data_IF_315605497678
#
_entry.id   IF_315605497678
#
_cell.length_a   1.000
_cell.length_b   1.000
_cell.length_c   1.000
_cell.angle_alpha   90.00
_cell.angle_beta   90.00
_cell.angle_gamma   90.00
#
_symmetry.space_group_name_H-M   'P 1'
#
loop_
_entity.id
_entity.type
_entity.pdbx_description
1 polymer ?
#
# COMPACT_ATOMS: atom_id res chain seq x y z
N UNK A 1 -7.99 -3.89 -24.36
CA UNK A 1 -7.85 -2.18 -24.31
C UNK A 1 -6.41 -1.60 -24.38
N UNK A 2 -6.43 -0.65 -25.26
CA UNK A 2 -5.27 0.70 -25.35
C UNK A 2 -4.59 1.18 -23.96
N UNK A 3 -3.78 1.82 -24.33
CA UNK A 3 -3.38 2.79 -22.74
C UNK A 3 -4.58 3.65 -23.26
N UNK A 4 -5.33 4.54 -21.98
CA UNK A 4 -5.97 5.67 -22.31
C UNK A 4 -7.36 5.24 -22.13
N UNK A 5 -7.94 4.24 -23.03
CA UNK A 5 -9.08 3.33 -23.44
C UNK A 5 -10.00 3.23 -22.31
N UNK A 6 -11.40 3.34 -22.12
CA UNK A 6 -12.08 3.24 -21.39
C UNK A 6 -13.32 2.88 -21.51
N UNK A 7 -13.87 1.84 -20.98
CA UNK A 7 -15.11 1.13 -20.94
C UNK A 7 -16.31 1.83 -19.77
N UNK A 8 -17.68 1.56 -20.22
CA UNK A 8 -18.53 1.30 -18.71
C UNK A 8 -18.51 0.50 -18.30
N UNK A 9 -18.76 0.49 -17.36
CA UNK A 9 -18.88 -0.56 -16.24
C UNK A 9 -20.35 -1.10 -16.20
N UNK A 10 -20.61 -2.44 -16.76
CA UNK A 10 -22.10 -3.10 -16.71
C UNK A 10 -22.30 -3.61 -15.57
N UNK A 11 -21.45 -3.89 -14.37
CA UNK A 11 -21.63 -5.06 -13.35
C UNK A 11 -22.06 -4.06 -12.38
N UNK A 12 -22.19 -3.56 -10.84
CA UNK A 12 -22.01 -3.23 -9.95
C UNK A 12 -20.53 -3.81 -9.20
N UNK A 13 -20.67 -5.20 -8.99
CA UNK A 13 -19.93 -5.89 -9.06
C UNK A 13 -18.46 -6.22 -9.84
N UNK A 14 -17.23 -5.60 -10.16
CA UNK A 14 -16.57 -6.25 -10.60
C UNK A 14 -15.13 -6.52 -10.00
N UNK A 15 -14.25 -7.87 -10.95
CA UNK A 15 -13.30 -8.08 -10.03
C UNK A 15 -11.75 -8.41 -11.18
N UNK A 16 -10.89 -7.56 -10.80
CA UNK A 16 -9.45 -6.85 -11.56
C UNK A 16 -8.74 -7.94 -11.36
N UNK A 17 -8.25 -9.05 -11.58
CA UNK A 17 -6.91 -9.81 -11.69
C UNK A 17 -5.63 -8.99 -12.72
N UNK A 18 -5.08 -9.61 -12.03
CA UNK A 18 -3.16 -9.11 -12.40
C UNK A 18 -2.62 -10.05 -12.97
N UNK A 19 -2.33 -10.98 -13.97
CA UNK A 19 -1.74 -11.79 -13.66
C UNK A 19 -0.12 -11.53 -14.61
N UNK A 20 0.89 -12.18 -14.27
CA UNK A 20 2.05 -12.19 -15.36
C UNK A 20 2.81 -13.15 -14.68
N UNK A 21 3.86 -13.47 -16.06
CA UNK A 21 5.04 -14.77 -15.60
C UNK A 21 5.80 -15.01 -14.06
N UNK A 22 5.79 -13.90 -13.70
CA UNK A 22 6.19 -13.65 -12.15
C UNK A 22 5.24 -13.40 -11.04
N UNK A 23 5.42 -13.72 -10.03
CA UNK A 23 4.24 -12.99 -8.55
C UNK A 23 4.00 -11.77 -8.77
N UNK A 24 3.18 -10.76 -8.25
CA UNK A 24 3.05 -9.65 -8.81
C UNK A 24 2.12 -9.45 -6.89
N UNK A 25 2.11 -8.50 -6.33
CA UNK A 25 1.37 -7.85 -5.36
C UNK A 25 0.67 -7.25 -5.90
N UNK A 26 -0.65 -6.88 -5.82
CA UNK A 26 -1.66 -6.13 -6.00
C UNK A 26 -2.25 -5.50 -5.20
N UNK A 27 -2.20 -4.02 -5.52
CA UNK A 27 -3.54 -3.49 -3.83
C UNK A 27 -4.14 -2.31 -4.73
N UNK A 28 -5.21 -2.10 -4.24
CA UNK A 28 -5.83 -0.72 -4.41
C UNK A 28 -6.10 0.46 -3.67
N UNK A 29 -6.20 1.87 -4.68
CA UNK A 29 -6.03 2.93 -3.46
C UNK A 29 -7.41 3.59 -4.36
N UNK A 30 -8.41 4.02 -3.08
CA UNK A 30 -9.45 4.79 -3.19
C UNK A 30 -9.23 5.72 -3.15
N UNK A 31 -9.50 6.70 -4.03
CA UNK A 31 -9.24 8.49 -4.47
C UNK A 31 -10.14 9.02 -4.34
N UNK A 32 -10.55 10.41 -3.76
CA UNK A 32 -11.30 11.46 -3.89
C UNK A 32 -10.97 12.75 -5.14
N UNK A 33 -11.69 13.29 -5.40
CA UNK A 33 -11.80 14.43 -6.78
C UNK A 33 -10.55 14.77 -6.67
N UNK A 34 -10.03 14.79 -5.27
CA UNK A 34 -8.34 15.80 -5.25
C UNK A 34 -7.54 14.36 -5.68
N UNK A 35 -7.81 13.56 -5.94
CA UNK A 35 -6.89 12.43 -6.52
C UNK A 35 -6.05 11.72 -5.21
N UNK A 36 -6.50 11.77 -4.11
CA UNK A 36 -5.52 11.69 -2.78
C UNK A 36 -6.51 10.65 -2.04
N UNK A 37 -6.45 9.63 -1.16
CA UNK A 37 -7.12 9.01 -0.33
C UNK A 37 -7.17 9.83 0.90
N UNK A 38 -8.10 9.01 1.91
CA UNK A 38 -9.07 9.86 2.79
C UNK A 38 -8.08 10.04 4.02
N UNK A 39 -7.26 8.36 3.76
CA UNK A 39 -7.01 7.88 5.16
C UNK A 39 -6.00 6.71 4.76
N UNK A 40 -5.42 5.73 5.54
CA UNK A 40 -4.59 4.38 5.15
C UNK A 40 -5.52 3.78 4.79
N UNK A 41 -6.73 3.74 5.71
CA UNK A 41 -8.05 2.62 5.34
C UNK A 41 -8.53 2.59 3.72
N UNK A 42 -8.10 3.58 3.22
CA UNK A 42 -8.15 3.92 1.72
C UNK A 42 -7.22 3.02 0.57
N UNK A 43 -6.35 2.28 1.14
CA UNK A 43 -5.50 1.14 0.93
C UNK A 43 -5.59 0.19 1.15
N UNK A 44 -5.58 -0.82 0.00
CA UNK A 44 -6.32 -2.71 0.21
C UNK A 44 -4.90 -2.90 -0.18
N UNK A 45 -4.72 -3.91 0.09
CA UNK A 45 -3.63 -5.30 0.24
C UNK A 45 -3.75 -6.25 1.27
N UNK A 46 -3.01 -6.76 0.47
CA UNK A 46 -2.78 -8.48 1.49
C UNK A 46 -2.47 -8.19 2.91
N UNK A 47 -2.17 -6.97 3.95
CA UNK A 47 -2.22 -6.89 5.25
C UNK A 47 -3.81 -6.01 5.55
N UNK A 48 -4.19 -5.54 5.15
CA UNK A 48 -5.30 -4.69 4.87
C UNK A 48 -6.10 -5.39 4.03
N UNK A 49 -6.85 -6.56 3.65
CA UNK A 49 -7.29 -6.99 2.58
C UNK A 49 -8.92 -6.77 2.70
N UNK A 50 -9.51 -5.98 3.06
CA UNK A 50 -11.20 -5.30 3.09
C UNK A 50 -10.95 -3.57 3.41
N UNK A 51 -11.61 -3.39 2.77
CA UNK A 51 -12.35 -1.71 2.81
C UNK A 51 -13.46 -1.67 2.33
N UNK A 52 -13.70 -0.33 1.91
CA UNK A 52 -15.12 0.48 1.86
C UNK A 52 -15.61 0.23 0.32
N UNK A 53 -16.32 -1.17 0.21
CA UNK A 53 -16.55 -1.28 -1.02
C UNK A 53 -15.46 -1.96 -2.00
N UNK A 54 -14.07 -2.34 -1.35
CA UNK A 54 -12.92 -2.42 -2.44
C UNK A 54 -12.77 -3.98 -1.08
N UNK A 55 -12.25 -5.14 -1.84
CA UNK A 55 -11.83 -6.21 -1.10
C UNK A 55 -10.51 -6.74 -2.18
N UNK A 56 -9.08 -7.28 -1.31
CA UNK A 56 -8.23 -7.79 -2.15
C UNK A 56 -8.22 -9.10 -1.98
N UNK A 57 -7.85 -10.36 -2.99
CA UNK A 57 -7.63 -11.77 -2.46
C UNK A 57 -6.76 -11.85 -3.16
N UNK A 58 -6.50 -12.51 -2.19
CA UNK A 58 -4.63 -13.61 -2.76
C UNK A 58 -4.87 -14.91 -3.35
N UNK A 59 -4.14 -15.56 -4.70
CA UNK A 59 -3.96 -16.48 -5.70
C UNK A 59 -4.13 -17.65 -4.74
N UNK A 60 -2.89 -17.48 -3.77
CA UNK A 60 -2.38 -18.11 -2.71
C UNK A 60 -0.96 -18.96 -4.29
N UNK A 61 -0.54 -18.17 -4.93
CA UNK A 61 0.51 -18.50 -5.88
C UNK A 61 0.23 -19.48 -6.76
N UNK A 62 -1.59 -19.81 -7.15
CA UNK A 62 -1.45 -20.85 -8.20
C UNK A 62 -2.64 -20.38 -8.88
N UNK A 63 -2.94 -19.25 -8.92
CA UNK A 63 -4.00 -18.12 -9.36
C UNK A 63 -3.70 -16.11 -9.27
N UNK A 64 -3.69 -16.09 -10.02
CA UNK A 64 -3.37 -14.23 -10.06
C UNK A 64 -4.36 -13.34 -8.93
N UNK A 65 -3.09 -12.92 -7.54
CA UNK A 65 -4.03 -11.97 -6.74
C UNK A 65 -4.73 -10.69 -7.27
N UNK A 66 -6.50 -10.61 -6.88
CA UNK A 66 -7.34 -9.88 -7.04
C UNK A 66 -8.12 -8.88 -6.37
N UNK A 67 -8.44 -7.87 -6.98
CA UNK A 67 -9.11 -6.87 -6.48
C UNK A 67 -10.59 -6.84 -6.94
N UNK A 68 -11.71 -7.00 -5.89
CA UNK A 68 -12.96 -6.58 -5.83
C UNK A 68 -13.35 -5.28 -5.77
N UNK A 69 -14.15 -4.83 -6.86
CA UNK A 69 -14.63 -3.44 -6.33
C UNK A 69 -16.33 -4.13 -6.73
N UNK A 70 -17.05 -3.60 -5.64
CA UNK A 70 -18.28 -2.79 -5.40
C UNK A 70 -18.81 -1.47 -5.53
N UNK A 71 -19.22 -1.04 -6.89
CA UNK A 71 -19.28 0.03 -6.88
C UNK A 71 -20.50 0.50 -6.00
N UNK A 72 -21.56 0.12 -5.67
CA UNK A 72 -22.58 0.55 -5.10
C UNK A 72 -22.54 0.48 -3.50
N UNK A 73 -21.13 -0.15 -2.76
CA UNK A 73 -20.70 -0.31 -1.78
C UNK A 73 -19.47 1.23 -1.45
N UNK A 74 -19.23 1.24 -2.16
CA UNK A 74 -18.01 3.03 -2.28
C UNK A 74 -18.56 4.03 -2.07
N UNK A 75 -17.84 4.83 -0.85
CA UNK A 75 -18.80 5.75 0.00
C UNK A 75 -18.55 6.88 -1.43
N UNK A 76 -19.66 7.89 -0.81
CA UNK A 76 -19.82 8.67 -1.23
C UNK A 76 -18.39 9.96 -0.88
N UNK A 77 -17.76 10.87 -1.90
CA UNK A 77 -17.04 11.03 -2.18
C UNK A 77 -15.63 10.21 -2.46
N UNK A 78 -15.93 8.84 -3.12
CA UNK A 78 -14.47 8.13 -3.87
C UNK A 78 -15.08 8.08 -5.20
N UNK A 79 -14.35 8.94 -5.90
CA UNK A 79 -14.57 9.05 -7.65
C UNK A 79 -13.27 8.29 -8.10
N UNK A 80 -13.05 7.58 -7.54
CA UNK A 80 -11.94 6.65 -8.35
C UNK A 80 -11.25 5.65 -7.63
N UNK A 81 -10.49 4.53 -7.96
CA UNK A 81 -10.21 2.99 -7.41
C UNK A 81 -9.10 2.77 -8.30
N UNK A 82 -7.50 3.40 -8.17
CA UNK A 82 -6.65 2.60 -9.09
C UNK A 82 -6.00 1.31 -8.15
N UNK A 83 -5.79 0.41 -9.58
CA UNK A 83 -5.36 -0.89 -9.03
C UNK A 83 -3.90 -0.80 -9.74
N UNK A 84 -3.37 -1.43 -8.73
CA UNK A 84 -1.51 -1.17 -8.76
C UNK A 84 -1.25 -2.74 -8.83
N UNK A 85 0.37 -2.62 -9.12
CA UNK A 85 0.99 -4.33 -9.27
C UNK A 85 2.48 -3.67 -8.84
N UNK A 86 3.02 -4.69 -8.08
CA UNK A 86 4.81 -4.41 -8.21
C UNK A 86 5.40 -6.14 -8.08
N UNK A 87 6.58 -6.08 -9.41
CA UNK A 87 7.02 -7.73 -8.81
C UNK A 87 7.30 -8.08 -7.17
N UNK A 88 7.15 -8.99 -6.58
CA UNK A 88 7.21 -9.43 -5.05
C UNK A 88 8.27 -9.78 -4.47
N UNK A 89 9.42 -9.84 -5.77
CA UNK A 89 10.75 -10.03 -5.57
C UNK A 89 11.62 -8.89 -5.43
N UNK A 90 12.21 -8.48 -4.06
CA UNK A 90 12.43 -7.07 -3.69
C UNK A 90 13.81 -6.30 -5.06
N UNK A 91 13.47 -4.97 -5.63
CA UNK A 91 14.10 -4.35 -6.42
C UNK A 91 14.15 -5.24 -7.98
N UNK A 92 13.14 -6.16 -8.26
CA UNK A 92 12.66 -6.46 -9.35
C UNK A 92 11.97 -5.65 -10.13
N UNK A 93 12.75 -5.20 -11.92
CA UNK A 93 11.59 -4.34 -12.18
C UNK A 93 10.94 -4.82 -13.63
N UNK A 94 9.72 -4.09 -13.92
CA UNK A 94 9.00 -4.77 -14.96
C UNK A 94 9.35 -4.78 -16.58
N UNK A 95 10.91 -4.77 -16.43
CA UNK A 95 11.48 -5.35 -17.77
C UNK A 95 11.61 -6.10 -18.50
N UNK A 96 10.83 -6.91 -19.44
CA UNK A 96 10.31 -8.21 -19.64
C UNK A 96 9.69 -8.97 -19.31
N UNK A 97 8.86 -8.41 -18.29
CA UNK A 97 7.41 -8.48 -18.00
C UNK A 97 6.10 -7.69 -18.11
N UNK A 98 5.26 -8.74 -18.96
CA UNK A 98 4.09 -8.55 -19.32
C UNK A 98 2.80 -8.54 -18.67
N UNK A 99 2.71 -7.88 -17.56
CA UNK A 99 1.25 -7.86 -16.71
C UNK A 99 0.24 -7.66 -17.43
N UNK A 100 -1.02 -8.57 -17.56
CA UNK A 100 -2.64 -8.31 -17.92
C UNK A 100 -3.26 -8.49 -16.94
N UNK A 101 -3.85 -7.21 -16.65
CA UNK A 101 -5.58 -6.97 -15.87
C UNK A 101 -6.12 -7.57 -16.78
N UNK A 102 -7.02 -8.16 -16.15
CA UNK A 102 -8.49 -8.94 -16.54
C UNK A 102 -9.46 -8.23 -15.60
N UNK A 103 -10.26 -7.39 -16.09
CA UNK A 103 -11.83 -6.48 -15.23
C UNK A 103 -13.06 -8.01 -15.49
N UNK A 104 -13.61 -8.36 -15.22
CA UNK A 104 -15.12 -9.35 -14.80
C UNK A 104 -16.07 -8.98 -14.26
N UNK A 105 -17.28 -9.21 -14.59
CA UNK A 105 -18.16 -9.12 -13.62
C UNK A 105 -18.09 -9.99 -12.76
N UNK A 106 -18.02 -9.92 -11.20
CA UNK A 106 -17.77 -10.75 -9.93
C UNK A 106 -18.68 -11.69 -9.96
N UNK A 107 -19.71 -11.49 -10.04
CA UNK A 107 -21.21 -12.56 -9.52
C UNK A 107 -21.32 -13.51 -11.15
N UNK A 108 -20.83 -12.87 -12.06
CA UNK A 108 -20.89 -13.76 -13.30
C UNK A 108 -19.59 -14.14 -13.72
N UNK A 109 -18.98 -13.99 -13.59
CA UNK A 109 -17.46 -13.83 -14.81
C UNK A 109 -17.46 -13.83 -15.98
N UNK A 110 -18.15 -12.76 -16.54
CA UNK A 110 -17.82 -12.81 -17.68
C UNK A 110 -17.01 -11.73 -17.64
N UNK A 111 -15.81 -11.46 -18.71
CA UNK A 111 -14.80 -10.38 -19.04
C UNK A 111 -16.04 -9.17 -19.79
N UNK A 112 -15.05 -8.16 -19.06
CA UNK A 112 -15.66 -6.65 -19.59
C UNK A 112 -14.34 -5.98 -19.95
N UNK A 113 -13.08 -6.29 -19.51
CA UNK A 113 -12.11 -5.41 -19.94
C UNK A 113 -10.99 -6.58 -19.62
N UNK A 114 -9.81 -6.01 -20.91
CA UNK A 114 -8.56 -6.86 -20.49
C UNK A 114 -7.42 -5.66 -21.01
N UNK A 115 -6.56 -5.60 -20.50
CA UNK A 115 -5.61 -4.78 -20.69
C UNK A 115 -3.98 -5.22 -20.08
N UNK A 116 -2.91 -5.36 -21.35
CA UNK A 116 -1.86 -5.67 -20.96
C UNK A 116 -0.68 -4.19 -21.33
N UNK A 117 -0.02 -3.35 -20.34
CA UNK A 117 0.50 -2.39 -20.72
C UNK A 117 1.69 -2.28 -21.45
N UNK A 118 1.93 -1.68 -22.38
CA UNK A 118 3.20 -1.87 -23.39
C UNK A 118 4.06 -1.10 -22.73
N UNK A 119 5.61 -1.86 -23.01
CA UNK A 119 6.70 -0.78 -23.01
C UNK A 119 6.93 -0.61 -21.54
N UNK A 120 7.06 -1.68 -20.61
CA UNK A 120 7.52 -1.63 -19.04
C UNK A 120 8.73 -1.83 -19.25
N UNK A 121 10.10 -0.95 -18.44
CA UNK A 121 11.15 -0.59 -18.25
C UNK A 121 11.59 -1.09 -16.52
N UNK A 122 12.21 0.51 -16.55
CA UNK A 122 12.85 0.19 -15.06
C UNK A 122 11.97 0.17 -13.90
N UNK A 123 10.71 -0.12 -14.45
CA UNK A 123 10.03 0.83 -12.94
C UNK A 123 9.44 -0.61 -12.35
N UNK A 124 9.60 -0.75 -10.77
CA UNK A 124 9.27 -1.15 -9.85
C UNK A 124 7.68 -1.75 -9.37
N UNK A 125 7.01 -0.70 -9.48
CA UNK A 125 5.51 -0.43 -9.16
C UNK A 125 4.97 -0.24 -10.85
N UNK A 126 3.49 -0.38 -11.02
CA UNK A 126 3.00 0.33 -12.06
C UNK A 126 1.61 0.39 -11.12
N UNK A 127 0.87 1.60 -12.47
CA UNK A 127 -0.96 1.43 -12.24
C UNK A 127 -1.09 0.88 -13.01
N UNK A 128 -1.98 0.11 -13.25
CA UNK A 128 -2.51 -1.00 -14.54
C UNK A 128 -3.53 -0.25 -14.68
N UNK A 129 -4.61 -0.44 -14.07
CA UNK A 129 -6.55 0.59 -14.18
C UNK A 129 -6.43 1.00 -13.22
N UNK A 130 -7.60 2.04 -13.32
CA UNK A 130 -8.18 2.33 -12.53
C UNK A 130 -9.69 2.31 -12.86
N UNK A 131 -11.04 2.26 -12.06
CA UNK A 131 -11.88 2.17 -12.17
C UNK A 131 -12.71 3.69 -11.60
N UNK A 132 -13.32 4.02 -12.72
CA UNK A 132 -13.42 5.87 -12.01
C UNK A 132 -15.13 6.14 -12.15
N UNK A 133 -15.83 7.20 -11.30
CA UNK A 133 -17.04 7.59 -11.64
C UNK A 133 -16.57 8.94 -12.18
N UNK A 134 -17.50 8.90 -13.64
CA UNK A 134 -18.03 9.81 -14.40
C UNK A 134 -19.17 10.01 -14.85
N UNK A 135 -19.81 11.39 -14.51
CA UNK A 135 -21.40 11.28 -14.65
C UNK A 135 -22.42 10.25 -14.28
N UNK A 136 -22.12 10.14 -13.20
CA UNK A 136 -22.91 9.02 -12.47
C UNK A 136 -22.36 7.66 -12.86
N UNK A 137 -21.91 7.49 -14.34
CA UNK A 137 -21.75 6.20 -14.63
C UNK A 137 -20.31 5.47 -13.93
N UNK A 138 -19.82 4.30 -13.07
CA UNK A 138 -18.53 4.28 -13.05
C UNK A 138 -18.34 3.34 -14.26
N UNK A 139 -16.66 3.49 -14.64
CA UNK A 139 -15.71 3.09 -15.72
C UNK A 139 -14.88 2.25 -15.03
N UNK A 140 -14.35 1.34 -16.26
CA UNK A 140 -12.80 1.32 -15.92
C UNK A 140 -11.72 1.84 -17.37
N UNK A 141 -10.67 2.46 -16.87
CA UNK A 141 -9.60 2.80 -17.54
C UNK A 141 -8.40 1.86 -17.34
N UNK A 142 -7.78 1.75 -19.01
CA UNK A 142 -6.09 1.36 -19.21
C UNK A 142 -5.38 2.58 -18.93
N UNK A 143 -4.31 2.29 -17.59
CA UNK A 143 -3.68 3.45 -17.22
C UNK A 143 -2.18 3.30 -17.95
N UNK A 144 -1.55 2.01 -17.22
CA UNK A 144 -0.17 1.41 -17.63
C UNK A 144 1.07 2.56 -17.35
N UNK A 145 0.74 3.14 -16.29
CA UNK A 145 2.03 3.96 -15.82
C UNK A 145 2.77 3.35 -14.87
N UNK A 146 3.85 2.94 -15.12
CA UNK A 146 4.93 2.31 -14.23
C UNK A 146 5.58 3.59 -13.47
N UNK A 147 6.72 3.09 -12.07
CA UNK A 147 6.88 4.33 -11.71
C UNK A 147 8.48 3.66 -10.82
N UNK A 148 9.75 4.43 -11.27
CA UNK A 148 10.66 3.88 -10.92
C UNK A 148 11.05 3.80 -9.27
N UNK A 149 10.17 4.56 -8.63
CA UNK A 149 10.66 4.99 -7.27
C UNK A 149 9.52 3.67 -6.63
N UNK A 150 8.87 3.21 -7.01
CA UNK A 150 8.40 1.72 -6.70
C UNK A 150 6.71 1.94 -6.06
N UNK A 151 6.52 1.28 -5.04
CA UNK A 151 4.64 1.75 -4.43
C UNK A 151 5.11 2.75 -3.70
N UNK A 152 5.98 3.04 -3.27
CA UNK A 152 6.06 4.43 -2.26
C UNK A 152 6.18 5.87 -3.45
N UNK A 153 6.32 5.48 -4.32
CA UNK A 153 6.00 6.96 -5.35
C UNK A 153 4.76 6.89 -5.67
N UNK A 154 3.87 5.76 -5.97
CA UNK A 154 2.43 6.14 -5.71
C UNK A 154 1.67 6.09 -4.57
N UNK A 155 2.54 5.68 -3.27
CA UNK A 155 1.93 6.09 -2.10
C UNK A 155 1.67 7.29 -1.94
N UNK A 156 2.85 7.94 -2.21
CA UNK A 156 3.17 10.06 -2.12
C UNK A 156 2.54 10.20 -3.11
N UNK A 157 1.99 9.85 -4.94
CA UNK A 157 1.38 10.71 -5.48
C UNK A 157 0.16 10.62 -4.90
N UNK A 158 -0.38 9.52 -3.85
CA UNK A 158 -1.81 9.44 -3.66
C UNK A 158 -2.19 9.81 -2.26
N UNK A 159 -1.40 10.42 -1.80
CA UNK A 159 -0.96 10.84 0.05
C UNK A 159 -0.96 9.86 0.78
N UNK A 160 -0.55 8.79 0.60
CA UNK A 160 -0.85 7.75 1.69
C UNK A 160 0.65 8.12 2.62
N UNK A 161 -0.42 8.29 3.87
CA UNK A 161 1.22 8.88 4.65
C UNK A 161 1.70 7.47 5.17
N UNK A 162 3.08 7.56 4.60
CA UNK A 162 3.50 5.52 4.95
C UNK A 162 4.56 6.88 6.69
N UNK A 163 3.76 6.42 7.54
CA UNK A 163 4.25 6.74 9.13
C UNK A 163 5.73 5.82 8.88
N UNK A 164 6.68 6.91 8.59
CA UNK A 164 7.91 6.07 8.97
C UNK A 164 7.76 5.44 10.94
N UNK A 165 8.13 4.25 10.80
CA UNK A 165 7.86 3.61 11.69
C UNK A 165 8.51 4.76 13.39
N UNK A 166 7.97 4.93 14.24
CA UNK A 166 7.94 5.82 15.18
C UNK A 166 9.39 5.66 15.62
N UNK A 167 10.37 6.78 15.36
CA UNK A 167 11.80 6.66 16.12
C UNK A 167 11.69 6.07 17.02
N UNK A 168 12.60 5.15 17.20
CA UNK A 168 12.54 4.21 18.31
C UNK A 168 13.13 5.72 19.46
N UNK A 169 12.13 5.62 20.50
CA UNK A 169 12.46 6.85 21.57
C UNK A 169 13.36 6.86 21.79
N UNK A 170 13.82 8.30 21.27
CA UNK A 170 15.64 8.68 21.58
C UNK A 170 15.43 8.35 22.89
N UNK A 171 16.29 8.04 23.70
CA UNK A 171 16.66 7.44 25.18
C UNK A 171 16.75 9.29 25.74
N UNK A 172 15.44 9.66 26.12
CA UNK A 172 15.66 11.22 27.11
C UNK A 172 17.01 10.87 27.75
N UNK A 173 17.76 11.53 27.59
CA UNK A 173 18.81 11.37 28.94
C UNK A 173 18.29 11.83 30.22
N UNK A 174 18.21 10.57 30.89
CA UNK A 174 17.93 11.11 32.46
C UNK A 174 18.44 12.25 32.90
N UNK A 175 17.66 12.93 33.50
CA UNK A 175 18.23 14.37 34.15
C UNK A 175 19.76 14.35 35.21
N UNK A 176 20.56 14.27 35.18
CA UNK A 176 21.80 13.99 36.04
C UNK A 176 20.97 14.03 37.54
N UNK A 177 21.18 12.46 38.15
CA UNK A 177 20.95 12.33 39.46
C UNK A 177 21.40 14.05 40.12
N UNK A 178 20.53 14.34 41.28
CA UNK A 178 20.78 14.93 42.67
C UNK A 178 22.33 14.12 42.75
N UNK A 179 23.52 15.74 43.31
CA UNK A 179 24.65 14.26 43.91
C UNK A 179 23.88 14.29 45.31
N UNK A 180 24.72 12.79 45.29
CA UNK A 180 24.16 12.01 46.87
C UNK A 180 24.61 12.97 47.78
N UNK A 181 23.55 12.92 49.28
CA UNK A 181 24.21 13.22 50.25
C UNK A 181 25.54 13.01 50.54
N UNK A 182 26.37 14.26 51.20
CA UNK A 182 27.95 13.80 51.60
C UNK A 182 27.69 12.66 53.03
N UNK A 183 28.53 11.38 52.91
CA UNK A 183 28.53 10.45 54.07
C UNK A 183 29.17 10.95 55.77
N UNK A 184 28.60 10.94 56.94
CA UNK A 184 28.73 11.57 57.71
C UNK A 184 30.43 11.19 57.94
N UNK A 185 31.41 11.80 58.41
CA UNK A 185 32.37 11.84 58.98
C UNK A 185 32.36 10.65 59.81
N UNK A 186 33.37 9.28 59.42
CA UNK A 186 33.97 7.92 60.70
C UNK A 186 34.18 8.27 61.65
N UNK A 187 34.11 8.31 63.36
CA UNK A 187 34.50 8.09 64.53
C UNK A 187 35.90 8.39 64.46
N UNK A 188 36.62 8.68 64.96
CA UNK A 188 38.21 8.40 65.19
C UNK A 188 38.50 7.25 65.84
N UNK A 189 39.17 6.49 65.43
CA UNK A 189 39.39 4.86 65.96
C UNK A 189 40.71 5.77 67.05
N UNK A 190 40.28 5.25 68.03
CA UNK A 190 40.92 4.70 69.44
C UNK A 190 41.66 3.91 69.65
N UNK A 191 43.21 4.50 69.18
CA UNK A 191 44.26 3.41 69.42
C UNK A 191 44.58 3.06 71.22
N UNK A 192 45.01 1.57 71.19
CA UNK A 192 45.61 0.92 72.61
C UNK A 192 46.21 2.04 72.66
N UNK A 193 46.87 2.10 74.42
CA UNK A 193 48.31 2.40 74.65
C UNK A 193 48.83 1.05 74.71
N UNK A 194 50.36 1.33 74.57
CA UNK A 194 51.59 0.71 73.97
C UNK A 194 52.04 0.30 75.50
N UNK A 195 52.19 -1.17 75.77
CA UNK A 195 52.67 -1.53 77.07
C UNK A 195 54.50 -0.96 77.25
N UNK A 196 55.34 -0.56 77.98
CA UNK A 196 56.61 -0.62 78.40
C UNK A 196 56.61 -1.94 79.06
#
# INVERSE_FOLDING_TARGET
>A
MTPGSNLPLNAVRVTVDVAAPVRLDVSALLLTADGKVRSDADFIFFNQPTGPGVSYRSGGGATPDSITVDTGAVPPGIERIVVTASPDAAGQTFQGIEPTATVRNADGGAVIAGFTPPQLGTETALVVVEIYLRGGVWKVRAVGQGYANGLAGIATDFGVSVDEEPAAPQAVAAPPAPPAPAAPPAPPASYPPSPW
#
